data_IF_089024672504
#
_entry.id   IF_089024672504
#
_cell.length_a   1.000
_cell.length_b   1.000
_cell.length_c   1.000
_cell.angle_alpha   90.00
_cell.angle_beta   90.00
_cell.angle_gamma   90.00
#
_symmetry.space_group_name_H-M   'P 1'
#
loop_
_entity.id
_entity.type
_entity.pdbx_description
1 polymer ?
#
# COMPACT_ATOMS: atom_id res chain seq x y z
N UNK A 1 -10.58 -20.81 6.23
CA UNK A 1 -9.62 -20.01 7.22
C UNK A 1 -8.92 -19.05 7.20
N UNK A 2 -8.63 -18.03 8.19
CA UNK A 2 -8.81 -16.72 8.01
C UNK A 2 -7.57 -16.31 7.77
N UNK A 3 -7.10 -14.90 6.48
CA UNK A 3 -5.88 -14.73 6.59
C UNK A 3 -5.36 -14.31 8.11
N UNK A 4 -6.08 -14.36 8.80
CA UNK A 4 -5.50 -13.61 10.23
C UNK A 4 -5.14 -14.30 11.17
N UNK A 5 -5.48 -15.37 10.40
CA UNK A 5 -4.94 -16.75 11.33
C UNK A 5 -2.80 -17.50 11.16
N UNK A 6 -2.69 -17.13 10.50
CA UNK A 6 -1.83 -17.25 9.65
C UNK A 6 -0.56 -16.78 9.24
N UNK A 7 0.29 -16.42 8.43
CA UNK A 7 1.53 -15.67 8.28
C UNK A 7 0.55 -14.29 7.41
N UNK A 8 -0.46 -14.05 7.00
CA UNK A 8 -1.61 -13.11 6.01
C UNK A 8 -1.05 -13.25 4.62
N UNK A 9 -0.48 -14.50 4.25
CA UNK A 9 -0.35 -14.56 2.72
C UNK A 9 -1.17 -16.06 2.29
N UNK A 10 -2.05 -16.22 0.91
CA UNK A 10 -1.97 -17.26 0.27
C UNK A 10 -1.55 -16.59 -1.28
N UNK A 11 -0.93 -17.91 -1.34
CA UNK A 11 -0.37 -18.07 -2.89
C UNK A 11 -1.31 -19.25 -3.60
N UNK A 12 -1.98 -18.61 -4.82
CA UNK A 12 -2.57 -19.65 -5.35
C UNK A 12 -1.96 -19.89 -6.88
N UNK A 13 -2.06 -20.89 -6.98
CA UNK A 13 -1.95 -21.12 -8.60
C UNK A 13 -3.42 -21.09 -9.37
N UNK A 14 -3.86 -20.38 -9.99
CA UNK A 14 -5.32 -20.15 -10.86
C UNK A 14 -5.67 -21.28 -11.70
N UNK A 15 -4.27 -21.51 -12.15
CA UNK A 15 -4.88 -22.74 -14.11
C UNK A 15 -5.22 -22.21 -14.36
N UNK A 16 -5.60 -20.38 -14.67
CA UNK A 16 -6.11 -20.49 -15.67
C UNK A 16 -5.02 -20.05 -16.77
N UNK A 17 -6.06 -19.74 -18.52
CA UNK A 17 -5.25 -19.19 -19.20
C UNK A 17 -6.29 -17.93 -19.56
N UNK A 18 -5.68 -16.65 -20.25
CA UNK A 18 -6.48 -15.58 -20.49
C UNK A 18 -6.26 -15.31 -21.87
N UNK A 19 -7.53 -15.32 -22.70
CA UNK A 19 -7.37 -14.98 -23.78
C UNK A 19 -6.70 -13.14 -24.14
N UNK A 20 -6.61 -12.52 -23.05
CA UNK A 20 -6.18 -11.19 -23.18
C UNK A 20 -6.00 -10.50 -21.80
N UNK A 21 -5.68 -9.20 -21.45
CA UNK A 21 -5.86 -9.11 -20.07
C UNK A 21 -7.05 -8.56 -19.84
N UNK A 22 -7.46 -7.91 -20.88
CA UNK A 22 -9.56 -7.90 -20.44
C UNK A 22 -10.06 -8.91 -19.63
N UNK A 23 -9.82 -10.14 -20.30
CA UNK A 23 -10.76 -11.23 -19.59
C UNK A 23 -9.91 -11.86 -18.22
N UNK A 24 -8.67 -11.39 -18.28
CA UNK A 24 -8.01 -11.34 -16.80
C UNK A 24 -8.62 -10.61 -15.57
N UNK A 25 -8.68 -9.39 -16.07
CA UNK A 25 -9.23 -8.03 -15.44
C UNK A 25 -10.42 -8.55 -14.88
N UNK A 26 -11.33 -9.10 -15.64
CA UNK A 26 -12.90 -8.92 -15.43
C UNK A 26 -12.81 -10.22 -14.40
N UNK A 27 -12.20 -11.69 -14.78
CA UNK A 27 -12.35 -12.87 -13.83
C UNK A 27 -11.59 -12.38 -12.38
N UNK A 28 -10.79 -11.14 -12.53
CA UNK A 28 -9.67 -11.16 -11.11
C UNK A 28 -10.77 -9.89 -10.18
N UNK A 29 -11.67 -9.24 -10.45
CA UNK A 29 -12.68 -8.95 -9.84
C UNK A 29 -13.32 -9.44 -9.35
N UNK A 30 -13.93 -10.67 -9.96
CA UNK A 30 -15.45 -11.47 -9.71
C UNK A 30 -14.57 -12.06 -8.55
N UNK A 31 -13.17 -12.54 -8.71
CA UNK A 31 -12.67 -13.43 -7.96
C UNK A 31 -12.40 -12.39 -6.71
N UNK A 32 -11.61 -10.86 -6.68
CA UNK A 32 -11.95 -10.30 -5.32
C UNK A 32 -13.05 -9.81 -4.72
N UNK A 33 -14.25 -9.73 -5.21
CA UNK A 33 -15.44 -9.78 -5.24
C UNK A 33 -16.09 -10.68 -4.58
N UNK A 34 -15.08 -11.99 -4.23
CA UNK A 34 -15.88 -13.16 -3.17
C UNK A 34 -15.08 -13.32 -1.90
N UNK A 35 -14.25 -12.23 -1.72
CA UNK A 35 -13.16 -12.09 -0.55
C UNK A 35 -13.79 -10.50 0.29
N UNK A 36 -14.28 -9.72 -0.91
CA UNK A 36 -14.59 -8.44 0.17
C UNK A 36 -15.22 -7.83 -0.87
N UNK A 37 -14.58 -6.31 -0.79
CA UNK A 37 -15.57 -4.55 -1.59
C UNK A 37 -14.00 -4.26 -2.33
N UNK A 38 -13.91 -4.62 -3.88
CA UNK A 38 -13.20 -3.86 -4.43
C UNK A 38 -12.87 -2.17 -4.41
N UNK A 39 -11.73 -1.93 -3.84
CA UNK A 39 -11.34 0.01 -3.88
C UNK A 39 -11.02 0.10 -5.19
N UNK A 40 -11.47 1.22 -5.17
CA UNK A 40 -11.07 2.01 -6.48
C UNK A 40 -9.32 2.23 -6.20
N UNK A 41 -8.76 2.03 -7.26
CA UNK A 41 -7.14 2.34 -8.12
C UNK A 41 -6.39 3.73 -8.54
N UNK A 42 -8.02 4.15 -9.27
CA UNK A 42 -7.77 5.47 -9.57
C UNK A 42 -8.51 6.29 -9.58
N UNK A 43 -8.45 7.58 -9.95
CA UNK A 43 -9.38 8.83 -9.60
C UNK A 43 -10.67 8.23 -10.59
N UNK A 44 -10.35 7.72 -11.64
CA UNK A 44 -11.11 7.23 -12.54
C UNK A 44 -12.42 6.38 -12.11
N UNK A 45 -12.37 5.47 -11.48
CA UNK A 45 -12.97 4.19 -10.54
C UNK A 45 -12.36 2.97 -11.10
N UNK A 46 -10.57 2.86 -11.64
CA UNK A 46 -10.57 1.56 -11.92
C UNK A 46 -10.54 0.65 -10.70
N UNK A 47 -10.90 -0.99 -10.82
CA UNK A 47 -10.79 -1.53 -9.82
C UNK A 47 -9.93 -2.53 -10.11
N UNK A 48 -8.64 -2.23 -10.84
CA UNK A 48 -7.19 -3.12 -11.06
C UNK A 48 -6.34 -2.00 -11.73
N UNK A 49 -5.00 -2.56 -11.01
CA UNK A 49 -4.02 -1.21 -11.53
C UNK A 49 -3.06 -2.45 -12.38
N UNK A 50 -2.80 -2.40 -13.81
CA UNK A 50 -1.59 -2.90 -14.38
C UNK A 50 -0.29 -2.57 -13.90
N UNK A 51 0.35 -3.38 -13.06
CA UNK A 51 1.96 -2.92 -12.67
C UNK A 51 2.82 -3.70 -13.83
N UNK A 52 3.70 -2.69 -14.46
CA UNK A 52 4.94 -3.11 -15.13
C UNK A 52 5.45 -1.61 -15.64
N UNK A 53 6.57 -2.22 -15.80
CA UNK A 53 7.49 -0.63 -16.85
C UNK A 53 7.27 -0.18 -17.56
N UNK A 54 6.64 1.11 -17.56
CA UNK A 54 6.01 1.97 -18.87
C UNK A 54 7.40 3.02 -18.83
N UNK A 55 8.79 2.84 -19.34
CA UNK A 55 9.72 3.64 -19.39
C UNK A 55 9.79 4.98 -19.22
N UNK A 56 8.76 5.43 -18.37
CA UNK A 56 8.06 6.80 -18.41
C UNK A 56 9.90 7.48 -17.48
N UNK A 57 10.24 8.57 -18.17
CA UNK A 57 11.53 9.45 -17.31
C UNK A 57 10.84 9.96 -16.06
N UNK A 58 12.27 9.88 -15.49
CA UNK A 58 12.24 10.37 -14.20
C UNK A 58 11.11 11.49 -13.73
N UNK A 59 11.30 12.47 -14.20
CA UNK A 59 10.79 13.69 -14.19
C UNK A 59 9.02 13.78 -14.85
N UNK A 60 8.57 12.74 -15.61
CA UNK A 60 7.47 12.74 -16.03
C UNK A 60 6.35 12.48 -15.10
N UNK A 61 5.33 13.48 -15.03
CA UNK A 61 4.42 13.29 -13.88
C UNK A 61 4.06 12.08 -13.46
N UNK A 62 3.60 11.36 -14.85
CA UNK A 62 2.88 9.93 -14.49
C UNK A 62 3.66 8.85 -13.88
N UNK A 63 5.06 9.14 -13.67
CA UNK A 63 6.10 8.03 -12.99
C UNK A 63 5.72 7.89 -11.60
N UNK A 64 5.27 6.69 -11.22
CA UNK A 64 4.79 6.36 -10.04
C UNK A 64 5.66 5.11 -9.55
N UNK A 65 5.89 4.63 -8.61
CA UNK A 65 6.23 3.49 -8.18
C UNK A 65 5.78 2.02 -8.68
N UNK A 66 4.50 2.29 -9.49
CA UNK A 66 3.76 0.84 -10.38
C UNK A 66 3.91 0.44 -11.01
N UNK A 67 4.59 2.31 -11.88
CA UNK A 67 5.07 1.56 -13.53
C UNK A 67 6.54 2.05 -13.82
N UNK A 68 7.06 1.73 -12.70
CA UNK A 68 8.78 1.44 -12.92
C UNK A 68 9.81 0.60 -12.53
N UNK A 69 10.65 0.19 -13.08
CA UNK A 69 11.81 -0.76 -12.54
C UNK A 69 12.21 -0.78 -11.43
N UNK A 70 11.87 0.69 -10.65
CA UNK A 70 12.32 0.46 -9.42
C UNK A 70 12.09 -0.02 -8.12
N UNK A 71 13.29 -0.31 -7.01
CA UNK A 71 12.53 -1.31 -6.15
C UNK A 71 11.91 -0.22 -5.01
N UNK A 72 10.36 -0.09 -4.54
CA UNK A 72 9.60 0.37 -3.85
C UNK A 72 10.30 -0.33 -2.81
N UNK A 73 10.07 0.90 -1.96
CA UNK A 73 10.05 0.46 0.19
C UNK A 73 8.70 -0.29 0.46
N UNK A 74 9.72 -0.87 1.90
CA UNK A 74 8.04 -1.43 2.51
C UNK A 74 7.16 -0.25 2.61
N UNK A 75 6.49 -0.62 2.63
CA UNK A 75 5.15 0.23 2.94
C UNK A 75 3.54 -1.00 2.91
N UNK A 76 2.69 -0.06 3.86
CA UNK A 76 1.55 -0.82 3.78
C UNK A 76 0.15 0.08 3.05
N UNK A 77 -0.97 -0.52 2.64
CA UNK A 77 -1.42 0.00 1.77
C UNK A 77 -2.90 0.38 2.38
N UNK A 78 -3.70 0.85 2.16
CA UNK A 78 -4.71 1.48 2.94
C UNK A 78 -6.16 0.13 2.47
N UNK A 79 -5.95 -1.16 2.84
CA UNK A 79 -7.16 -1.80 2.75
C UNK A 79 -6.68 -3.07 3.45
N UNK A 80 -7.71 -4.01 3.66
CA UNK A 80 -7.61 -5.24 4.22
C UNK A 80 -6.64 -6.36 3.95
N UNK A 81 -7.06 -6.26 2.57
CA UNK A 81 -6.52 -7.41 1.88
C UNK A 81 -5.87 -6.74 0.59
N UNK A 82 -4.94 -7.31 -0.14
CA UNK A 82 -4.40 -7.09 -0.89
C UNK A 82 -4.34 -8.16 -1.75
N UNK A 83 -4.59 -7.85 -2.98
CA UNK A 83 -4.55 -9.10 -4.15
C UNK A 83 -3.59 -8.89 -5.15
N UNK A 84 -2.75 -9.85 -5.97
CA UNK A 84 -2.64 -9.26 -7.33
C UNK A 84 -2.58 -10.76 -7.89
N UNK A 85 -2.45 -10.34 -9.31
CA UNK A 85 -2.77 -11.60 -10.23
C UNK A 85 -1.54 -11.37 -11.18
N UNK A 86 -0.23 -12.21 -11.02
CA UNK A 86 0.55 -12.16 -11.95
C UNK A 86 0.25 -12.92 -13.30
N UNK A 87 0.33 -12.14 -14.42
CA UNK A 87 0.17 -13.01 -15.65
C UNK A 87 1.33 -13.08 -16.36
N UNK A 88 2.31 -12.48 -15.82
CA UNK A 88 3.79 -12.60 -16.87
C UNK A 88 4.89 -12.11 -15.60
N UNK A 89 5.37 -13.35 -14.98
CA UNK A 89 6.47 -12.92 -14.23
C UNK A 89 7.79 -11.72 -14.92
N UNK A 90 8.89 -11.29 -14.16
CA UNK A 90 9.79 -10.24 -14.44
C UNK A 90 10.43 -11.30 -14.90
N UNK A 91 11.28 -10.56 -16.03
CA UNK A 91 12.70 -11.51 -16.61
C UNK A 91 13.69 -11.57 -15.28
N UNK A 92 14.24 -10.82 -14.63
CA UNK A 92 14.60 -10.54 -13.55
C UNK A 92 13.94 -9.78 -12.26
N UNK A 93 14.59 -9.79 -11.14
CA UNK A 93 13.55 -9.05 -9.60
C UNK A 93 12.11 -9.10 -9.93
N UNK A 94 11.43 -8.13 -9.30
CA UNK A 94 9.59 -7.86 -9.11
C UNK A 94 9.49 -9.21 -7.99
N UNK A 95 10.33 -9.80 -7.38
CA UNK A 95 10.30 -10.43 -6.23
C UNK A 95 9.20 -9.66 -4.76
N UNK A 96 8.42 -10.21 -4.37
CA UNK A 96 7.43 -9.16 -3.51
C UNK A 96 8.25 -9.67 -2.05
N UNK A 97 8.66 -8.87 -1.19
CA UNK A 97 8.77 -8.82 0.20
C UNK A 97 8.14 -8.43 1.25
N UNK A 98 7.75 -8.89 2.23
CA UNK A 98 6.69 -9.24 2.70
C UNK A 98 7.36 -9.43 4.64
N UNK A 99 6.66 -8.41 5.19
CA UNK A 99 6.89 -8.31 6.26
C UNK A 99 5.57 -8.18 7.58
N UNK A 100 5.99 -9.12 8.81
CA UNK A 100 4.49 -9.01 9.91
C UNK A 100 4.84 -7.94 10.64
N UNK A 101 3.51 -6.71 10.30
CA UNK A 101 4.02 -5.29 10.76
C UNK A 101 3.56 -4.99 12.42
N UNK A 102 3.18 -6.06 13.16
CA UNK A 102 3.25 -6.76 14.17
C UNK A 102 4.59 -7.26 14.98
N UNK A 103 5.22 -7.66 13.98
CA UNK A 103 6.63 -8.47 14.43
C UNK A 103 7.63 -7.12 14.34
N UNK A 104 7.54 -6.52 13.34
CA UNK A 104 8.10 -5.43 13.58
C UNK A 104 8.23 -4.29 14.61
N UNK A 105 6.85 -4.21 15.49
CA UNK A 105 6.69 -3.38 16.59
C UNK A 105 6.99 -3.92 17.45
N UNK A 106 7.12 -5.35 18.02
CA UNK A 106 7.61 -5.79 18.80
C UNK A 106 9.09 -5.69 18.75
N UNK A 107 9.92 -5.88 18.15
CA UNK A 107 11.33 -5.61 17.72
C UNK A 107 11.63 -4.28 18.64
N UNK A 108 10.58 -2.81 17.79
CA UNK A 108 10.60 -1.83 18.23
C UNK A 108 11.07 -1.77 19.25
N UNK A 109 9.48 -2.06 20.09
CA UNK A 109 8.85 -2.38 21.17
C UNK A 109 10.53 -2.56 22.55
N UNK A 110 11.14 -3.65 21.99
CA UNK A 110 12.53 -4.13 22.91
C UNK A 110 13.82 -3.58 22.59
N UNK A 111 13.61 -2.92 21.69
CA UNK A 111 15.13 -2.57 21.18
C UNK A 111 15.24 -0.89 21.28
N UNK A 112 14.01 0.37 21.06
CA UNK A 112 13.79 1.31 20.92
C UNK A 112 12.52 1.72 21.61
N UNK A 113 12.20 1.71 23.06
CA UNK A 113 10.92 1.92 23.29
C UNK A 113 10.34 3.42 23.22
N UNK A 114 11.23 4.08 23.33
CA UNK A 114 11.07 5.58 22.75
C UNK A 114 10.72 5.92 21.20
N UNK A 115 11.05 4.99 20.48
CA UNK A 115 10.76 5.34 19.20
C UNK A 115 9.36 4.64 18.88
N UNK A 116 8.75 3.86 19.50
CA UNK A 116 7.69 3.02 19.88
C UNK A 116 6.87 4.36 19.97
N UNK A 117 6.53 5.15 20.99
CA UNK A 117 5.98 6.27 22.00
C UNK A 117 5.84 7.01 20.31
N UNK A 118 6.51 7.38 19.21
CA UNK A 118 6.45 8.39 18.56
C UNK A 118 5.59 7.76 17.16
N UNK A 119 5.91 6.28 16.98
CA UNK A 119 5.04 5.60 16.01
C UNK A 119 3.71 5.55 16.36
N UNK A 120 3.51 5.72 17.65
CA UNK A 120 2.11 5.64 17.78
C UNK A 120 0.92 6.72 17.94
N UNK A 121 2.49 7.93 17.61
CA UNK A 121 1.36 9.61 17.57
C UNK A 121 1.09 9.70 16.35
N UNK A 122 0.12 10.66 15.91
CA UNK A 122 -0.17 11.13 14.76
C UNK A 122 0.86 11.83 13.85
N UNK A 123 0.93 11.04 12.66
CA UNK A 123 1.72 11.86 11.42
C UNK A 123 1.01 12.67 9.88
N UNK A 124 1.64 13.41 9.85
CA UNK A 124 1.20 13.95 8.63
C UNK A 124 1.39 13.35 7.17
N UNK A 125 0.33 12.87 6.19
CA UNK A 125 0.11 12.24 5.45
C UNK A 125 -0.25 12.43 3.90
N UNK A 126 0.57 13.38 3.38
CA UNK A 126 0.31 13.58 2.10
C UNK A 126 -0.96 13.22 1.58
N UNK A 127 -1.74 13.48 0.47
CA UNK A 127 -3.21 12.87 0.03
C UNK A 127 -2.55 12.78 -1.35
N UNK A 128 -2.96 11.58 -1.89
CA UNK A 128 -2.61 11.49 -3.29
C UNK A 128 -3.48 12.34 -4.42
N UNK A 129 -4.86 12.40 -3.94
CA UNK A 129 -5.91 12.65 -4.61
C UNK A 129 -6.64 13.73 -3.66
N UNK A 130 -7.09 14.64 -4.01
CA UNK A 130 -7.71 15.84 -3.11
C UNK A 130 -9.29 14.97 -2.93
N UNK A 131 -10.04 14.27 -1.85
CA UNK A 131 -11.79 14.15 -1.85
C UNK A 131 -11.90 15.78 -2.13
N UNK A 132 -12.58 16.07 -3.04
CA UNK A 132 -13.53 17.35 -3.60
C UNK A 132 -14.53 17.40 -2.31
N UNK A 133 -14.60 16.60 -1.24
CA UNK A 133 -15.70 16.58 0.13
C UNK A 133 -14.41 17.31 0.88
N UNK A 134 -13.26 16.94 0.96
CA UNK A 134 -12.64 17.36 1.96
C UNK A 134 -11.78 18.22 1.21
N UNK A 135 -11.39 19.29 1.63
CA UNK A 135 -10.36 20.45 1.16
C UNK A 135 -8.75 19.92 2.10
N UNK A 136 -8.44 19.57 2.98
CA UNK A 136 -7.43 19.07 3.31
C UNK A 136 -6.58 18.20 2.74
N UNK A 137 -5.36 19.11 2.89
CA UNK A 137 -4.21 17.97 1.73
C UNK A 137 -4.04 17.20 2.19
N UNK A 138 -4.05 16.62 3.42
CA UNK A 138 -3.56 16.03 4.07
C UNK A 138 -4.65 15.14 5.17
N UNK A 139 -3.62 13.72 6.38
CA UNK A 139 -4.44 13.08 6.89
C UNK A 139 -3.49 12.98 8.25
N UNK A 140 -3.98 13.32 9.42
CA UNK A 140 -3.47 12.66 10.23
C UNK A 140 -3.45 11.54 11.06
N UNK A 141 -2.41 10.51 10.73
CA UNK A 141 -2.39 8.92 11.52
C UNK A 141 -1.17 8.57 11.55
N UNK A 142 -1.58 7.63 13.35
CA UNK A 142 -0.20 6.96 13.78
C UNK A 142 0.34 6.05 12.15
N UNK A 143 1.81 5.58 12.63
CA UNK A 143 2.29 4.53 11.99
C UNK A 143 1.34 2.56 12.53
N UNK A 144 1.21 2.48 13.79
CA UNK A 144 1.03 2.03 14.57
C UNK A 144 -0.36 2.18 15.25
N UNK A 145 -1.41 1.88 14.86
CA UNK A 145 -2.39 1.97 15.62
C UNK A 145 -3.41 0.13 16.35
N UNK A 146 -3.93 0.54 17.84
CA UNK A 146 -5.00 -0.18 17.51
C UNK A 146 -6.37 -0.10 18.41
N UNK A 147 -7.27 -0.27 17.52
CA UNK A 147 -8.93 -0.38 17.85
C UNK A 147 -9.47 -1.24 18.15
N UNK A 148 -9.52 -1.84 20.22
CA UNK A 148 -10.03 -3.17 20.28
C UNK A 148 -9.33 -4.04 20.37
N UNK A 149 -9.66 -4.73 19.31
CA UNK A 149 -8.40 -6.09 19.40
C UNK A 149 -8.36 -6.13 18.08
N UNK A 150 -8.57 -5.53 17.36
CA UNK A 150 -7.69 -5.26 15.94
C UNK A 150 -6.22 -4.46 15.96
N UNK A 151 -5.43 -4.66 15.46
CA UNK A 151 -4.25 -3.31 14.76
C UNK A 151 -3.87 -3.27 13.95
N UNK A 152 -3.60 -1.85 13.51
CA UNK A 152 -2.93 -1.79 12.10
C UNK A 152 -2.02 -1.11 12.13
N UNK A 153 -1.24 -1.53 10.81
CA UNK A 153 -0.36 -0.21 10.26
C UNK A 153 -0.47 0.02 9.33
N UNK A 154 -0.54 1.41 9.54
CA UNK A 154 -0.33 2.55 8.05
C UNK A 154 0.79 2.87 7.99
N UNK A 155 1.82 2.29 7.09
CA UNK A 155 3.07 3.24 6.86
C UNK A 155 3.48 3.35 5.09
N UNK A 156 3.23 4.57 5.21
CA UNK A 156 3.74 4.84 3.46
C UNK A 156 4.76 6.46 3.57
N UNK A 157 6.25 6.07 3.99
CA UNK A 157 7.37 7.04 3.92
C UNK A 157 7.05 7.96 3.04
N UNK A 158 7.03 7.86 2.00
CA UNK A 158 6.61 8.87 0.55
C UNK A 158 5.87 9.79 0.67
N UNK A 159 4.77 9.38 1.14
CA UNK A 159 3.39 10.48 1.75
C UNK A 159 3.83 11.46 2.94
N UNK A 160 4.38 10.59 3.99
CA UNK A 160 4.86 11.30 5.08
C UNK A 160 5.78 12.56 5.01
N UNK A 161 7.00 12.39 3.85
CA UNK A 161 8.07 13.35 3.45
C UNK A 161 7.62 14.00 2.28
N UNK A 162 6.41 14.07 1.45
CA UNK A 162 5.69 14.94 0.74
C UNK A 162 4.96 15.80 1.64
N UNK A 163 4.32 15.46 3.07
CA UNK A 163 3.76 16.17 3.44
C UNK A 163 4.66 17.36 4.35
N UNK A 164 5.75 16.54 4.94
CA UNK A 164 6.81 17.40 5.65
C UNK A 164 7.56 18.28 5.04
N UNK A 165 7.35 18.23 3.29
CA UNK A 165 8.37 19.06 2.10
C UNK A 165 6.76 20.33 2.11
N UNK A 166 5.78 19.93 1.95
CA UNK A 166 4.69 20.62 1.89
C UNK A 166 4.05 22.17 2.61
N UNK A 167 3.81 22.92 1.86
CA UNK A 167 3.81 24.29 3.10
C UNK A 167 2.35 24.59 3.71
N UNK A 168 1.14 23.67 2.78
CA UNK A 168 -0.36 23.32 3.27
C UNK A 168 -0.44 22.46 4.50
N UNK A 169 1.07 21.35 4.77
CA UNK A 169 1.04 20.43 5.59
C UNK A 169 1.72 20.41 7.12
N UNK A 170 1.18 20.34 8.39
CA UNK A 170 2.17 19.84 9.57
C UNK A 170 3.46 19.62 9.14
N UNK A 171 4.81 20.46 9.43
CA UNK A 171 6.01 19.66 9.24
C UNK A 171 6.25 18.24 10.49
N UNK A 172 7.35 17.57 10.50
CA UNK A 172 7.30 16.60 11.28
C UNK A 172 8.11 17.42 12.36
N UNK A 173 7.90 17.13 13.65
CA UNK A 173 9.08 17.48 14.72
C UNK A 173 10.29 16.81 14.63
N UNK A 174 11.84 17.55 14.44
CA UNK A 174 12.90 17.34 15.02
C UNK A 174 13.05 16.55 16.21
N UNK A 175 13.34 15.00 16.35
CA UNK A 175 13.50 14.71 17.52
C UNK A 175 14.86 14.43 17.55
#
# INVERSE_FOLDING_TARGET
ESLENDEGIIRMDSKKIFANKESASKWFIRFCQKIGTPLSQTSQGDLVLSVKDESFGYKDPRTRGPNTSNKLSFHSDRCDVIAFLCLCPAKKGGENQIVQSLKVKEVIKEERPDLLKILEAKFPYKRHVVDLANNRPYVMQPIFSKKDNFFACSYLRVLIDRADSDDDCPNLTKI
#
